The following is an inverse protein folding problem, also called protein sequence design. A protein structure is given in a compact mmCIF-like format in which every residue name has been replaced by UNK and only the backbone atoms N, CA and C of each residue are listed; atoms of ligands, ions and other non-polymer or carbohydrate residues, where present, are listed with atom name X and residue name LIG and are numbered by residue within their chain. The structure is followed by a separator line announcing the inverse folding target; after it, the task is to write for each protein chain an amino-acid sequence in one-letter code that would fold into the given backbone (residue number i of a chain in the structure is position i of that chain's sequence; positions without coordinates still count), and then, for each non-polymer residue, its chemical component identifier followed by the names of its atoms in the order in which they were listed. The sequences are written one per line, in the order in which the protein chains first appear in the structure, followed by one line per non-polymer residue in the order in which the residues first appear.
data_IF_336904051465
#
_entry.id   IF_336904051465
#
_cell.length_a   1.000
_cell.length_b   1.000
_cell.length_c   1.000
_cell.angle_alpha   90.00
_cell.angle_beta   90.00
_cell.angle_gamma   90.00
#
_symmetry.space_group_name_H-M   'P 1'
#
loop_
_entity.id
_entity.type
_entity.pdbx_description
1 polymer ?
#
# COMPACT_ATOMS: atom_id res chain seq x y z
N UNK A 1 25.28 10.51 -19.98
CA UNK A 1 24.57 9.72 -21.45
C UNK A 1 22.89 10.36 -21.49
N UNK A 2 22.94 11.60 -22.68
CA UNK A 2 21.49 12.10 -22.24
C UNK A 2 20.78 11.54 -23.24
N UNK A 3 19.46 11.03 -22.86
CA UNK A 3 18.27 10.50 -23.56
C UNK A 3 17.42 11.85 -24.78
N UNK A 4 17.53 11.93 -25.29
CA UNK A 4 17.35 13.69 -25.97
C UNK A 4 17.86 14.57 -25.29
N UNK A 5 17.36 15.66 -24.88
CA UNK A 5 17.02 16.47 -24.00
C UNK A 5 17.09 16.69 -22.80
N UNK A 6 16.45 15.37 -22.17
CA UNK A 6 16.40 14.38 -20.90
C UNK A 6 17.93 14.14 -20.50
N UNK A 7 18.22 15.04 -19.51
CA UNK A 7 19.65 14.50 -18.44
C UNK A 7 18.89 13.08 -17.82
N UNK A 8 20.13 12.22 -17.40
CA UNK A 8 19.94 11.11 -17.17
C UNK A 8 19.65 11.44 -15.35
N UNK A 9 19.53 12.47 -14.82
CA UNK A 9 18.90 12.21 -13.62
C UNK A 9 17.17 12.39 -13.83
N UNK A 10 16.97 13.36 -14.54
CA UNK A 10 15.39 13.57 -14.92
C UNK A 10 14.86 12.00 -15.26
N UNK A 11 15.27 11.71 -16.38
CA UNK A 11 15.23 9.89 -16.65
C UNK A 11 15.30 8.99 -16.03
N UNK A 12 15.85 8.99 -14.53
CA UNK A 12 15.97 7.99 -13.29
C UNK A 12 14.79 8.60 -12.67
N UNK A 13 14.26 9.59 -12.21
CA UNK A 13 13.13 10.31 -11.56
C UNK A 13 11.99 9.91 -12.50
N UNK A 14 11.78 10.08 -13.18
CA UNK A 14 10.46 9.71 -13.89
C UNK A 14 10.39 7.93 -13.86
N UNK A 15 11.61 7.16 -14.00
CA UNK A 15 11.36 5.68 -14.17
C UNK A 15 11.17 5.27 -12.51
N UNK A 16 11.77 5.87 -11.29
CA UNK A 16 11.28 5.76 -10.17
C UNK A 16 9.98 6.55 -10.13
N UNK A 17 9.33 7.65 -10.61
CA UNK A 17 7.87 7.76 -10.41
C UNK A 17 6.95 6.53 -11.33
N UNK A 18 7.18 5.99 -11.94
CA UNK A 18 6.87 5.23 -12.94
C UNK A 18 6.37 3.68 -11.98
N UNK A 19 8.12 3.49 -11.31
CA UNK A 19 7.75 2.02 -10.77
C UNK A 19 6.99 2.23 -9.43
N UNK A 20 7.25 3.57 -8.36
CA UNK A 20 5.81 3.58 -7.50
C UNK A 20 4.53 3.69 -8.20
N UNK A 21 4.14 4.48 -9.53
CA UNK A 21 2.86 4.29 -9.93
C UNK A 21 2.65 2.85 -10.08
N UNK A 22 3.68 2.24 -10.56
CA UNK A 22 3.18 0.91 -11.07
C UNK A 22 2.73 0.13 -9.70
N UNK A 23 3.51 -0.22 -8.61
CA UNK A 23 3.46 -0.77 -7.48
C UNK A 23 2.15 -0.03 -6.61
N UNK A 24 1.61 1.41 -7.09
CA UNK A 24 -0.02 1.77 -6.51
C UNK A 24 -0.97 1.42 -7.11
N UNK A 25 -0.63 0.85 -8.18
CA UNK A 25 -1.68 0.41 -9.10
C UNK A 25 -1.98 -1.18 -9.53
N UNK A 26 -0.69 -2.06 -9.22
CA UNK A 26 -0.74 -3.51 -8.78
C UNK A 26 -0.99 -3.93 -7.67
N UNK A 27 -0.24 -3.92 -6.66
CA UNK A 27 -0.34 -4.49 -5.36
C UNK A 27 -1.57 -3.33 -4.75
N UNK A 28 -1.91 -2.29 -5.47
CA UNK A 28 -3.37 -1.60 -4.65
C UNK A 28 -4.16 -2.06 -4.80
N UNK A 29 -4.48 -2.96 -5.49
CA UNK A 29 -5.54 -3.34 -5.61
C UNK A 29 -5.94 -5.08 -4.53
N UNK A 30 -4.58 -5.61 -4.01
CA UNK A 30 -3.97 -6.35 -3.43
C UNK A 30 -4.47 -6.48 -2.09
N UNK A 31 -3.84 -5.30 -1.65
CA UNK A 31 -4.08 -4.23 -0.05
C UNK A 31 -5.56 -4.06 -0.85
N UNK A 32 -6.25 -3.42 -1.55
CA UNK A 32 -7.67 -3.26 -1.17
C UNK A 32 -8.43 -4.41 -0.86
N UNK A 33 -8.33 -5.77 -1.54
CA UNK A 33 -8.62 -6.63 -1.45
C UNK A 33 -8.77 -7.35 0.22
N UNK A 34 -7.52 -6.80 0.47
CA UNK A 34 -6.84 -7.77 1.89
C UNK A 34 -7.95 -6.58 3.10
N UNK A 35 -8.03 -5.51 2.63
CA UNK A 35 -8.71 -3.70 3.43
C UNK A 35 -10.23 -4.43 3.30
N UNK A 36 -10.58 -5.19 2.56
CA UNK A 36 -12.43 -5.32 2.45
C UNK A 36 -12.12 -7.03 2.96
N UNK A 37 -11.43 -7.75 3.33
CA UNK A 37 -11.41 -9.17 3.22
C UNK A 37 -12.45 -9.31 4.08
N UNK A 38 -12.91 -8.84 5.19
CA UNK A 38 -13.37 -8.82 6.43
C UNK A 38 -14.67 -8.65 6.68
N UNK A 39 -15.42 -7.52 5.38
CA UNK A 39 -16.91 -7.57 4.65
C UNK A 39 -17.72 -8.75 4.32
N UNK A 40 -17.10 -9.83 3.90
CA UNK A 40 -17.35 -10.67 3.61
C UNK A 40 -18.05 -11.37 4.56
N UNK A 41 -18.96 -12.25 4.44
CA UNK A 41 -19.94 -13.08 5.14
C UNK A 41 -19.38 -14.62 5.61
N UNK A 42 -19.35 -15.11 4.53
CA UNK A 42 -18.37 -16.43 3.98
C UNK A 42 -17.25 -16.85 4.35
N UNK A 43 -16.82 -17.96 4.88
CA UNK A 43 -15.38 -18.58 4.75
C UNK A 43 -14.88 -19.28 2.97
N UNK A 44 -15.96 -19.28 2.29
CA UNK A 44 -16.08 -19.37 0.92
C UNK A 44 -15.91 -18.02 -0.01
N UNK A 45 -16.47 -16.87 0.53
CA UNK A 45 -16.68 -16.15 -0.36
C UNK A 45 -14.93 -15.29 0.15
N UNK A 46 -14.52 -15.52 1.31
CA UNK A 46 -12.97 -15.36 2.25
C UNK A 46 -11.94 -15.96 0.93
N UNK A 47 -12.23 -16.90 0.80
CA UNK A 47 -11.46 -17.77 0.03
C UNK A 47 -11.23 -17.34 -1.36
N UNK A 48 -12.72 -17.05 -2.30
CA UNK A 48 -12.58 -16.53 -3.23
C UNK A 48 -11.76 -15.72 -3.66
N UNK A 49 -11.94 -14.38 -2.63
CA UNK A 49 -11.29 -13.09 -2.76
C UNK A 49 -9.60 -13.30 -2.66
N UNK A 50 -9.18 -14.25 -2.24
CA UNK A 50 -7.78 -14.71 -2.06
C UNK A 50 -7.06 -15.05 -2.93
N UNK A 51 -8.11 -16.20 -3.60
CA UNK A 51 -7.74 -16.86 -4.85
C UNK A 51 -7.72 -15.56 -6.35
N UNK A 52 -8.35 -14.61 -5.95
CA UNK A 52 -8.15 -14.25 -7.34
C UNK A 52 -7.10 -12.82 -6.99
N UNK A 53 -6.56 -12.82 -6.51
CA UNK A 53 -5.17 -11.92 -5.71
C UNK A 53 -4.20 -13.14 -5.92
N UNK A 54 -3.81 -14.33 -5.50
CA UNK A 54 -3.16 -15.64 -5.10
C UNK A 54 -1.53 -15.75 -6.52
N UNK A 55 -2.67 -15.79 -7.67
CA UNK A 55 -1.72 -15.86 -8.88
C UNK A 55 -0.89 -14.69 -8.94
N UNK A 56 -1.09 -13.14 -8.55
CA UNK A 56 -0.27 -12.20 -9.02
C UNK A 56 0.27 -11.05 -7.61
N UNK A 57 -0.14 -11.50 -6.77
CA UNK A 57 0.78 -10.45 -5.45
C UNK A 57 1.49 -10.42 -5.08
N UNK A 58 2.56 -11.91 -5.54
CA UNK A 58 3.94 -11.56 -4.94
C UNK A 58 4.46 -11.10 -5.91
N UNK A 59 4.03 -11.13 -7.60
CA UNK A 59 4.57 -10.25 -8.49
C UNK A 59 4.61 -8.46 -8.20
N UNK A 60 3.44 -8.56 -7.86
CA UNK A 60 3.17 -6.86 -7.63
C UNK A 60 4.30 -6.38 -6.22
N UNK A 61 4.15 -7.35 -5.54
CA UNK A 61 5.02 -6.43 -4.31
C UNK A 61 6.92 -6.38 -5.32
N UNK A 62 6.95 -6.88 -5.91
CA UNK A 62 8.69 -6.51 -7.07
C UNK A 62 8.38 -5.54 -6.81
N UNK A 63 7.31 -4.73 -7.34
CA UNK A 63 7.55 -3.16 -7.57
C UNK A 63 8.04 -2.39 -6.69
N UNK A 64 7.70 -2.50 -5.46
CA UNK A 64 8.55 -2.06 -4.28
C UNK A 64 9.70 -2.37 -4.12
N UNK A 65 10.28 -3.68 -3.87
CA UNK A 65 11.21 -3.80 -4.55
C UNK A 65 12.36 -3.01 -4.87
N UNK A 66 11.49 -3.43 -6.54
CA UNK A 66 12.74 -2.88 -7.61
C UNK A 66 12.46 -0.92 -7.32
N UNK A 67 11.54 -0.04 -6.88
CA UNK A 67 11.77 0.73 -6.78
C UNK A 67 13.09 0.91 -5.44
N UNK A 68 12.74 0.46 -4.34
CA UNK A 68 13.68 0.92 -3.64
C UNK A 68 15.00 0.88 -4.16
N UNK A 69 15.34 -0.70 -4.85
CA UNK A 69 16.45 -0.77 -5.63
C UNK A 69 17.09 0.76 -6.55
N UNK A 70 16.37 0.66 -7.29
CA UNK A 70 16.36 1.89 -8.20
C UNK A 70 16.52 2.95 -7.67
N UNK A 71 15.98 3.55 -6.59
CA UNK A 71 16.44 4.82 -5.74
C UNK A 71 17.89 4.28 -5.08
N UNK A 72 17.80 3.32 -4.66
CA UNK A 72 19.33 3.34 -4.04
C UNK A 72 20.77 3.38 -5.04
N UNK A 73 20.35 3.06 -6.23
CA UNK A 73 21.20 2.59 -7.63
C UNK A 73 21.08 4.26 -8.30
N UNK A 74 20.10 5.05 -8.09
CA UNK A 74 20.28 6.21 -9.02
C UNK A 74 20.05 7.43 -7.93
N UNK A 75 19.69 7.50 -6.69
CA UNK A 75 19.62 8.44 -5.63
C UNK A 75 19.87 8.14 -4.35
N UNK A 76 20.93 7.42 -4.25
CA UNK A 76 21.74 6.77 -2.98
C UNK A 76 21.11 8.04 -1.51
N UNK A 77 21.55 8.84 -1.68
CA UNK A 77 21.46 10.31 -0.78
C UNK A 77 19.88 10.21 -0.36
N UNK A 78 19.19 10.16 -1.04
CA UNK A 78 17.59 10.11 -0.88
C UNK A 78 17.43 8.24 -0.09
N UNK A 79 17.70 7.69 -0.71
CA UNK A 79 17.71 6.41 -0.30
C UNK A 79 18.07 6.30 1.40
N UNK A 80 19.20 6.75 1.60
CA UNK A 80 20.06 6.63 3.05
C UNK A 80 19.11 7.82 3.85
N UNK A 81 18.73 9.02 3.55
CA UNK A 81 17.87 9.79 3.68
C UNK A 81 16.23 9.37 4.41
N UNK A 82 15.97 8.53 2.97
CA UNK A 82 14.55 8.45 3.49
C UNK A 82 14.69 6.94 4.60
N UNK A 83 15.72 5.90 4.40
CA UNK A 83 15.37 4.88 4.86
C UNK A 83 16.16 4.72 6.28
N UNK A 84 16.58 5.72 6.62
CA UNK A 84 17.26 6.19 8.31
C UNK A 84 16.55 6.61 8.67
N UNK A 85 15.69 7.89 7.97
CA UNK A 85 15.07 8.33 8.96
C UNK A 85 13.46 8.11 8.89
N UNK A 86 12.65 7.18 8.46
CA UNK A 86 11.63 6.16 8.24
C UNK A 86 11.71 5.14 8.76
N UNK A 87 13.46 4.67 10.03
CA UNK A 87 13.52 3.28 10.09
C UNK A 87 12.57 2.44 11.22
N UNK A 88 11.66 2.96 11.91
CA UNK A 88 10.74 2.02 12.69
C UNK A 88 9.62 1.85 11.58
N UNK A 89 9.34 3.14 10.86
CA UNK A 89 7.92 2.97 10.25
C UNK A 89 8.46 1.88 9.11
N UNK A 90 9.26 2.11 8.87
CA UNK A 90 9.77 0.93 7.21
C UNK A 90 9.47 -0.22 7.93
N UNK A 91 10.70 -0.30 9.32
CA UNK A 91 10.29 -1.86 9.73
C UNK A 91 8.72 -2.33 10.44
N UNK A 92 7.77 -1.86 10.86
CA UNK A 92 6.83 -1.75 10.69
C UNK A 92 5.93 -2.37 9.57
N UNK A 93 6.25 -1.29 8.56
CA UNK A 93 5.25 -1.48 6.71
C UNK A 93 6.39 -3.29 6.63
N UNK A 94 7.23 -3.13 6.87
CA UNK A 94 7.76 -4.77 6.31
C UNK A 94 7.25 -5.64 7.42
N UNK A 95 7.47 -5.66 8.59
CA UNK A 95 6.84 -6.55 9.27
C UNK A 95 4.64 -7.28 8.94
N UNK A 96 3.92 -5.84 8.46
CA UNK A 96 3.06 -5.84 8.18
C UNK A 96 3.23 -6.59 6.68
N UNK A 97 3.65 -6.01 5.54
CA UNK A 97 4.22 -7.17 4.39
C UNK A 97 3.96 -8.42 4.83
N UNK A 98 4.98 -8.86 5.36
CA UNK A 98 5.45 -10.13 5.55
C UNK A 98 4.13 -10.57 6.66
N UNK A 99 3.67 -10.08 6.89
CA UNK A 99 2.45 -10.70 7.87
C UNK A 99 1.27 -11.30 7.00
N UNK A 100 0.69 -10.31 5.76
CA UNK A 100 -0.10 -10.21 5.07
C UNK A 100 0.24 -11.40 3.80
N UNK A 101 1.76 -11.40 3.38
CA UNK A 101 2.56 -12.80 2.65
C UNK A 101 1.68 -14.22 3.29
N UNK A 102 2.69 -14.18 4.63
CA UNK A 102 2.36 -15.46 5.57
C UNK A 102 0.96 -16.04 5.52
N UNK A 103 0.05 -14.57 5.70
CA UNK A 103 -1.67 -15.14 6.24
C UNK A 103 -2.42 -15.67 4.58
N UNK A 104 -1.92 -14.75 3.08
CA UNK A 104 -2.20 -15.71 2.24
C UNK A 104 -2.15 -17.42 2.24
N UNK A 105 -0.84 -17.35 2.04
CA UNK A 105 -0.44 -18.61 1.81
C UNK A 105 -0.70 -19.87 2.96
N UNK A 106 -0.86 -19.20 4.64
CA UNK A 106 -1.00 -19.92 5.41
C UNK A 106 -2.31 -20.38 6.09
N UNK A 107 -3.02 -19.54 5.34
CA UNK A 107 -4.64 -19.39 5.63
C UNK A 107 -5.56 -20.86 5.99
N UNK A 108 -4.89 -21.55 4.70
CA UNK A 108 -5.73 -22.58 3.71
C UNK A 108 -5.00 -23.95 4.29
N UNK A 109 -4.14 -24.23 4.74
CA UNK A 109 -3.09 -25.26 5.52
C UNK A 109 -3.85 -25.74 6.53
N UNK A 110 -4.86 -25.31 7.17
CA UNK A 110 -5.19 -25.93 8.43
C UNK A 110 -6.63 -25.73 7.87
N UNK A 111 -7.49 -26.76 8.38
CA UNK A 111 -8.75 -26.60 8.39
C UNK A 111 -9.75 -25.99 9.53
N UNK A 112 -9.18 -25.88 10.85
CA UNK A 112 -9.67 -25.40 11.85
C UNK A 112 -10.02 -24.00 11.85
N UNK A 113 -11.03 -23.05 12.21
CA UNK A 113 -12.01 -22.03 12.42
C UNK A 113 -11.48 -21.19 12.80
N UNK A 114 -10.46 -20.94 14.07
CA UNK A 114 -9.86 -19.84 14.75
C UNK A 114 -8.42 -20.21 13.71
N UNK A 115 -7.96 -20.91 12.77
CA UNK A 115 -6.68 -20.77 12.07
C UNK A 115 -7.18 -19.85 11.14
N UNK A 116 -8.04 -20.16 10.57
CA UNK A 116 -8.76 -19.72 9.27
C UNK A 116 -8.74 -17.93 9.56
N UNK A 117 -9.87 -17.72 11.03
CA UNK A 117 -10.07 -16.22 11.34
C UNK A 117 -8.38 -15.43 11.84
N UNK A 118 -7.80 -16.16 12.11
CA UNK A 118 -6.75 -15.17 12.26
C UNK A 118 -5.83 -15.17 11.70
N UNK A 119 -5.64 -15.78 10.61
CA UNK A 119 -5.18 -15.06 9.15
C UNK A 119 -6.05 -14.16 8.07
N UNK A 120 -7.05 -14.60 8.50
CA UNK A 120 -8.08 -13.90 7.96
C UNK A 120 -8.08 -12.39 8.60
N UNK A 121 -7.98 -12.24 10.07
CA UNK A 121 -7.62 -10.75 10.34
C UNK A 121 -5.92 -10.49 9.99
N UNK A 122 -4.81 -11.25 10.02
CA UNK A 122 -3.71 -11.18 9.50
C UNK A 122 -3.69 -10.41 8.60
N UNK A 123 -3.82 -10.75 7.23
CA UNK A 123 -4.22 -10.36 5.81
C UNK A 123 -5.33 -9.09 5.48
N UNK A 124 -5.78 -9.13 6.67
CA UNK A 124 -6.90 -7.44 6.66
C UNK A 124 -6.13 -6.70 7.23
N UNK A 125 -5.26 -6.70 8.43
CA UNK A 125 -4.86 -5.71 9.60
C UNK A 125 -3.28 -5.54 8.66
N UNK A 126 -2.59 -6.49 8.16
CA UNK A 126 -1.54 -6.18 7.39
C UNK A 126 -1.47 -5.33 6.24
N UNK A 127 -3.06 -5.70 5.29
CA UNK A 127 -3.02 -4.94 3.87
C UNK A 127 -3.80 -3.36 4.65
N UNK A 128 -4.11 -3.49 6.14
CA UNK A 128 -4.25 -1.80 6.26
C UNK A 128 -3.49 -1.16 6.74
N UNK A 129 -3.02 -1.96 7.26
CA UNK A 129 -1.11 -0.77 7.91
C UNK A 129 -0.53 -0.77 7.08
N UNK A 130 -0.14 -1.71 6.13
CA UNK A 130 0.74 -1.24 4.67
C UNK A 130 0.73 0.04 3.89
N UNK A 131 -1.13 -0.08 3.69
CA UNK A 131 -1.09 0.83 2.92
C UNK A 131 -1.25 2.53 3.74
N UNK A 132 -1.64 2.46 4.57
CA UNK A 132 -1.45 3.53 5.59
C UNK A 132 -0.26 4.04 6.02
N UNK A 133 0.53 2.60 6.38
CA UNK A 133 2.05 3.15 6.50
C UNK A 133 2.68 4.11 5.24
N UNK A 134 2.21 3.53 3.69
CA UNK A 134 2.99 4.14 2.74
C UNK A 134 2.35 5.19 2.39
N UNK A 135 0.99 5.61 2.85
CA UNK A 135 0.80 6.96 3.26
C UNK A 135 0.95 8.31 3.81
N UNK A 136 1.48 7.70 5.07
CA UNK A 136 1.91 8.70 5.86
C UNK A 136 3.53 8.56 5.56
N UNK A 137 4.05 7.63 5.40
CA UNK A 137 5.56 8.16 4.60
C UNK A 137 5.73 9.29 3.58
N UNK A 138 4.93 8.94 2.32
CA UNK A 138 4.43 10.17 1.37
C UNK A 138 4.02 10.94 1.92
N UNK A 139 3.28 11.52 2.95
CA UNK A 139 2.84 12.82 3.35
C UNK A 139 3.57 13.04 4.15
N UNK A 140 5.06 12.58 5.21
CA UNK A 140 5.89 13.54 5.16
C UNK A 140 6.84 14.18 4.25
N UNK A 141 7.16 12.81 2.84
CA UNK A 141 7.73 13.46 2.04
C UNK A 141 7.46 14.62 1.30
N UNK A 142 6.26 14.52 1.07
CA UNK A 142 5.23 16.06 0.52
C UNK A 142 4.99 17.30 1.51
N UNK A 143 4.98 17.00 2.92
CA UNK A 143 5.67 17.82 3.88
C UNK A 143 6.60 18.58 4.06
N UNK A 144 7.71 17.81 4.03
CA UNK A 144 8.85 18.18 4.01
C UNK A 144 9.46 17.57 5.61
N UNK A 145 10.94 16.52 5.53
CA UNK A 145 11.59 16.39 6.40
C UNK A 145 12.52 16.75 7.07
N UNK A 146 12.29 16.88 8.34
CA UNK A 146 13.40 17.87 9.54
C UNK A 146 14.80 16.94 9.23
N UNK A 147 15.83 17.60 8.57
CA UNK A 147 16.89 17.01 7.73
C UNK A 147 17.85 18.68 8.91
N UNK A 148 18.98 18.09 9.33
CA UNK A 148 20.31 18.63 9.51
C UNK A 148 21.02 18.91 8.42
N UNK A 149 22.15 19.83 8.78
CA UNK A 149 23.21 20.01 7.66
C UNK A 149 24.27 19.13 7.21
N UNK A 150 23.92 17.50 7.48
CA UNK A 150 24.16 16.53 7.08
C UNK A 150 23.45 15.75 6.24
N UNK A 151 22.32 15.94 6.33
CA UNK A 151 20.45 15.36 5.46
C UNK A 151 20.41 14.14 6.27
N UNK A 152 20.85 14.26 7.17
CA UNK A 152 20.67 13.25 8.75
C UNK A 152 18.88 13.96 9.16
N UNK A 153 18.45 12.35 9.34
CA UNK A 153 16.77 12.88 10.03
C UNK A 153 17.07 13.45 11.42
N UNK A 154 16.39 14.57 11.80
CA UNK A 154 16.73 15.24 13.37
C UNK A 154 15.30 15.14 14.28
N UNK A 155 14.15 14.53 13.60
CA UNK A 155 12.85 14.14 13.97
C UNK A 155 12.59 13.34 15.11
N UNK A 156 11.34 13.44 15.64
CA UNK A 156 11.54 11.45 15.97
C UNK A 156 10.18 11.12 15.45
N UNK A 157 10.10 9.49 15.33
CA UNK A 157 9.41 8.83 15.23
C UNK A 157 7.64 9.56 15.01
N UNK A 158 7.72 9.53 16.40
CA UNK A 158 6.40 10.67 16.81
C UNK A 158 5.73 12.02 16.36
N UNK A 159 6.77 12.40 15.67
CA UNK A 159 6.58 13.86 14.89
C UNK A 159 6.32 13.48 13.04
N UNK A 160 6.60 12.14 12.94
CA UNK A 160 6.36 11.55 11.28
C UNK A 160 4.91 11.53 11.33
N UNK A 161 4.12 11.60 12.84
CA UNK A 161 2.18 11.22 12.72
C UNK A 161 2.00 12.59 13.12
N UNK A 162 1.42 13.19 12.67
CA UNK A 162 1.57 14.39 12.24
C UNK A 162 -0.35 14.61 11.49
N UNK A 163 -1.10 15.62 11.80
CA UNK A 163 -2.70 15.39 11.13
C UNK A 163 -2.28 15.27 9.53
N UNK A 164 -1.85 15.65 8.70
CA UNK A 164 -1.18 16.11 7.46
C UNK A 164 -0.67 14.46 6.76
N UNK A 165 0.44 13.82 7.67
CA UNK A 165 0.85 13.15 7.23
C UNK A 165 -0.18 11.57 7.48
N UNK A 166 -1.24 11.64 8.27
CA UNK A 166 -2.12 10.83 8.81
C UNK A 166 -3.25 10.44 8.22
N UNK A 167 -3.58 11.63 7.84
CA UNK A 167 -4.62 12.12 6.80
C UNK A 167 -4.48 11.25 5.39
N UNK A 168 -3.21 11.77 4.90
CA UNK A 168 -2.59 10.81 3.47
C UNK A 168 -2.63 9.45 3.51
N UNK A 169 -2.32 8.85 4.77
CA UNK A 169 -2.14 7.00 5.66
C UNK A 169 -3.76 6.82 5.09
N UNK A 170 -4.47 7.97 5.63
CA UNK A 170 -6.64 7.25 5.62
C UNK A 170 -6.72 7.48 3.94
N UNK A 171 -6.17 8.28 3.55
CA UNK A 171 -6.36 8.42 2.05
C UNK A 171 -5.56 7.36 1.03
N UNK A 172 -4.97 7.06 1.55
CA UNK A 172 -4.20 6.18 0.54
C UNK A 172 -4.79 4.46 0.86
N UNK A 173 -5.26 4.14 2.10
CA UNK A 173 -5.62 3.40 2.23
C UNK A 173 -7.50 2.95 1.57
N UNK A 174 -8.25 4.29 1.67
CA UNK A 174 -9.37 4.76 0.82
C UNK A 174 -8.92 4.55 -0.57
N UNK A 175 -7.46 4.77 -1.35
CA UNK A 175 -7.72 4.37 -2.46
C UNK A 175 -7.56 3.26 -3.28
N UNK A 176 -7.23 2.75 -2.08
CA UNK A 176 -6.84 1.23 -2.11
C UNK A 176 -8.06 0.49 -2.12
N UNK A 177 -8.59 0.30 -1.30
CA UNK A 177 -10.35 0.48 -1.07
C UNK A 177 -11.02 0.22 -2.25
N UNK A 178 -10.67 1.50 -2.92
CA UNK A 178 -11.30 1.93 -4.35
C UNK A 178 -11.15 0.79 -5.39
N UNK A 179 -9.56 0.20 -5.39
CA UNK A 179 -8.92 -0.39 -6.70
C UNK A 179 -9.44 -1.71 -6.22
N UNK A 180 -9.49 -2.28 -4.83
CA UNK A 180 -10.10 -3.33 -4.82
C UNK A 180 -11.11 -4.18 -4.83
N UNK A 181 -11.92 -2.98 -4.72
CA UNK A 181 -13.64 -3.23 -4.71
C UNK A 181 -13.91 -3.54 -6.39
N UNK A 182 -12.82 -2.19 -7.21
CA UNK A 182 -13.10 -2.34 -8.56
C UNK A 182 -12.66 -3.98 -9.38
N UNK A 183 -11.68 -4.10 -9.02
CA UNK A 183 -10.25 -5.39 -9.20
C UNK A 183 -11.76 -7.01 -8.70
N UNK A 184 -12.23 -6.85 -7.88
CA UNK A 184 -12.96 -7.93 -7.40
C UNK A 184 -14.50 -8.17 -8.22
N UNK A 185 -15.15 -6.77 -8.39
CA UNK A 185 -16.00 -6.90 -9.76
C UNK A 185 -15.56 -7.63 -10.35
N UNK A 186 -14.27 -6.93 -11.10
CA UNK A 186 -14.11 -7.61 -12.68
C UNK A 186 -13.40 -9.78 -12.21
N UNK A 187 -13.55 -10.03 -11.28
CA UNK A 187 -12.73 -11.18 -10.85
C UNK A 187 -13.48 -12.40 -10.39
N UNK A 188 -14.59 -11.70 -9.85
CA UNK A 188 -15.75 -12.50 -9.30
C UNK A 188 -17.35 -12.22 -10.11
N UNK A 189 -18.11 -13.48 -9.76
CA UNK A 189 -19.91 -13.73 -10.44
C UNK A 189 -20.34 -14.39 -9.47
N UNK A 190 -21.85 -13.77 -9.80
CA UNK A 190 -22.70 -14.79 -9.38
C UNK A 190 -23.14 -13.55 -7.84
N UNK A 191 -23.26 -13.93 -6.61
CA UNK A 191 -23.61 -13.15 -5.24
C UNK A 191 -22.60 -12.68 -4.78
N UNK A 192 -21.55 -13.22 -5.18
CA UNK A 192 -20.47 -12.67 -4.28
C UNK A 192 -20.18 -11.19 -5.40
N UNK A 193 -19.89 -11.23 -6.42
CA UNK A 193 -19.93 -10.03 -7.12
C UNK A 193 -21.19 -8.70 -7.11
N UNK A 194 -21.92 -9.65 -6.46
CA UNK A 194 -23.93 -8.63 -6.73
C UNK A 194 -23.41 -7.52 -5.29
N UNK A 195 -22.98 -8.79 -4.08
CA UNK A 195 -22.87 -8.05 -2.82
C UNK A 195 -21.07 -7.04 -3.23
N UNK A 196 -20.27 -7.32 -3.61
CA UNK A 196 -19.03 -6.61 -3.84
C UNK A 196 -19.40 -5.51 -5.19
N UNK A 197 -20.06 -5.71 -5.56
CA UNK A 197 -20.33 -4.06 -7.06
C UNK A 197 -21.02 -3.01 -5.87
N UNK A 198 -21.76 -3.65 -4.89
CA UNK A 198 -22.33 -2.49 -3.97
C UNK A 198 -21.35 -1.70 -2.59
N UNK A 199 -20.09 -2.78 -2.81
CA UNK A 199 -18.95 -1.75 -2.24
C UNK A 199 -18.21 -0.95 -2.82
N UNK A 200 -18.45 -0.77 -4.26
CA UNK A 200 -17.41 0.60 -5.30
C UNK A 200 -18.07 1.60 -4.97
N UNK A 201 -19.28 2.07 -4.53
CA UNK A 201 -20.03 3.15 -4.37
C UNK A 201 -19.43 3.77 -3.55
N UNK A 202 -19.14 3.26 -2.48
CA UNK A 202 -18.76 3.42 -1.29
C UNK A 202 -17.89 3.76 -0.71
N UNK A 203 -16.25 3.23 -1.34
CA UNK A 203 -15.31 2.90 -1.80
C UNK A 203 -14.90 4.37 -2.12
N UNK A 204 -15.39 4.40 -3.71
CA UNK A 204 -15.36 5.37 -4.42
C UNK A 204 -15.33 6.76 -4.08
N UNK A 205 -16.94 7.21 -3.02
CA UNK A 205 -16.79 7.79 -2.37
C UNK A 205 -16.15 8.36 -0.97
N UNK A 206 -15.48 7.22 -0.47
CA UNK A 206 -14.97 7.89 0.53
C UNK A 206 -13.45 8.07 0.32
N UNK A 207 -12.66 7.60 -1.08
CA UNK A 207 -11.83 8.24 -1.40
C UNK A 207 -11.85 9.61 -2.16
N UNK A 208 -12.84 9.47 -2.68
CA UNK A 208 -13.19 11.05 -3.25
C UNK A 208 -13.26 12.67 -2.15
N UNK A 209 -14.07 11.79 -0.82
CA UNK A 209 -13.92 12.76 0.39
C UNK A 209 -12.82 12.95 0.71
N UNK A 210 -12.16 11.77 1.20
CA UNK A 210 -10.33 12.03 1.81
C UNK A 210 -9.55 12.30 0.75
N UNK A 211 -9.57 12.80 -0.52
CA UNK A 211 -8.81 13.25 -1.58
C UNK A 211 -9.08 14.43 -1.15
N UNK A 212 -10.25 15.18 -1.52
CA UNK A 212 -10.50 16.50 -1.33
C UNK A 212 -9.99 17.24 -0.19
N UNK A 213 -10.35 16.21 1.35
CA UNK A 213 -9.85 16.97 2.56
C UNK A 213 -8.29 17.35 2.61
N UNK A 214 -7.83 16.09 1.64
CA UNK A 214 -6.02 16.06 1.98
C UNK A 214 -5.83 17.41 1.33
N UNK A 215 -6.26 17.48 -0.31
CA UNK A 215 -6.11 18.53 -1.16
C UNK A 215 -6.39 19.85 -0.28
N UNK A 216 -7.46 20.03 0.16
CA UNK A 216 -7.57 21.34 0.76
C UNK A 216 -6.33 21.69 2.33
N UNK A 217 -6.06 20.59 2.77
CA UNK A 217 -5.13 20.47 4.03
C UNK A 217 -3.42 21.07 3.49
N UNK A 218 -3.24 20.69 2.32
CA UNK A 218 -2.18 20.75 1.79
C UNK A 218 -2.22 22.61 1.38
#
# INVERSE_FOLDING_TARGET
MNFGDLDLNTVWFILIGVLFTGYAMLDGFDLGVGALHLFTRTDEERRIMLNAIGPVWDGNEVWLVTGGGALFAAFPEVYATVFSGFYLAFVLLLVALIFRAVAIEFRSKQPMRWWRRMWDIGFSAGSVLSSFLIGVAMGNIAWGMPLDERHEFSGTFLGLLHPYALLLGVTTVALFMMHGAIYLVMKTDGELQARVRGWVRPTIVFFVVMYGITTFAT
#
